data_IF_160436603211
#
_entry.id   IF_160436603211
#
_cell.length_a   1.000
_cell.length_b   1.000
_cell.length_c   1.000
_cell.angle_alpha   90.00
_cell.angle_beta   90.00
_cell.angle_gamma   90.00
#
_symmetry.space_group_name_H-M   'P 1'
#
loop_
_entity.id
_entity.type
_entity.pdbx_description
1 polymer ?
#
# COMPACT_ATOMS: atom_id res chain seq x y z
N UNK A 1 7.97 28.06 15.40
CA UNK A 1 6.99 28.09 14.21
C UNK A 1 5.74 28.16 14.47
N UNK A 2 5.35 28.91 13.70
CA UNK A 2 3.64 28.99 14.04
C UNK A 2 3.20 27.88 13.37
N UNK A 3 2.26 26.25 13.84
CA UNK A 3 1.75 25.31 13.61
C UNK A 3 0.46 25.87 12.75
N UNK A 4 0.77 25.68 11.63
CA UNK A 4 -1.19 26.08 10.48
C UNK A 4 -1.55 24.85 10.87
N UNK A 5 -3.33 25.00 10.89
CA UNK A 5 -3.86 23.65 11.16
C UNK A 5 -4.79 23.72 9.84
N UNK A 6 -4.75 23.14 8.77
CA UNK A 6 -5.57 23.33 7.64
C UNK A 6 -6.34 21.93 7.23
N UNK A 7 -7.37 22.17 7.61
CA UNK A 7 -8.66 20.60 6.72
C UNK A 7 -8.51 20.47 5.78
N UNK A 8 -8.06 19.70 4.64
CA UNK A 8 -8.25 19.35 3.10
C UNK A 8 -9.43 18.59 3.37
N UNK A 9 -10.10 19.02 1.88
CA UNK A 9 -11.16 17.99 1.41
C UNK A 9 -10.88 17.56 0.08
N UNK A 10 -11.00 16.19 -0.31
CA UNK A 10 -11.04 15.20 -1.42
C UNK A 10 -11.48 15.92 -2.44
N UNK A 11 -10.49 16.04 -3.46
CA UNK A 11 -10.34 16.66 -4.64
C UNK A 11 -10.16 18.47 -5.04
N UNK A 12 -9.59 18.93 -3.92
CA UNK A 12 -9.41 20.16 -3.67
C UNK A 12 -8.16 20.43 -4.28
N UNK A 13 -8.31 21.94 -4.86
CA UNK A 13 -7.03 22.26 -5.86
C UNK A 13 -6.10 23.25 -5.08
N UNK A 14 -5.20 23.43 -5.14
CA UNK A 14 -4.50 24.68 -4.24
C UNK A 14 -4.44 25.63 -4.31
N UNK A 15 -4.61 26.36 -3.56
CA UNK A 15 -4.84 27.66 -4.09
C UNK A 15 -3.49 28.44 -4.60
N UNK A 16 -3.23 29.47 -5.48
CA UNK A 16 -1.78 30.24 -5.86
C UNK A 16 -1.25 30.22 -4.93
N UNK A 17 -1.27 30.94 -3.74
CA UNK A 17 -0.37 30.77 -2.76
C UNK A 17 0.31 30.00 -2.23
N UNK A 18 -0.66 28.73 -1.96
CA UNK A 18 -0.44 27.51 -1.66
C UNK A 18 0.88 26.37 -2.57
N UNK A 19 0.71 27.16 -3.67
CA UNK A 19 1.20 26.11 -4.78
C UNK A 19 2.91 27.24 -4.72
N UNK A 20 2.71 28.47 -4.69
CA UNK A 20 3.85 29.26 -4.25
C UNK A 20 4.56 28.93 -3.02
N UNK A 21 3.96 28.52 -2.04
CA UNK A 21 4.33 28.19 -1.01
C UNK A 21 5.51 26.58 -1.02
N UNK A 22 4.62 25.84 -1.70
CA UNK A 22 5.11 24.42 -1.98
C UNK A 22 6.46 24.74 -3.27
N UNK A 23 6.24 25.47 -3.63
CA UNK A 23 7.62 25.83 -4.65
C UNK A 23 8.33 26.75 -4.01
N UNK A 24 8.66 27.30 -3.36
CA UNK A 24 9.55 27.84 -2.26
C UNK A 24 10.06 26.93 -1.26
N UNK A 25 9.09 26.28 -0.79
CA UNK A 25 9.28 24.98 -0.18
C UNK A 25 10.84 24.15 -0.74
N UNK A 26 10.43 23.55 -2.17
CA UNK A 26 11.19 23.04 -2.33
C UNK A 26 12.52 23.61 -2.77
N UNK A 27 13.19 25.11 -2.71
CA UNK A 27 14.52 25.53 -2.98
C UNK A 27 14.75 25.53 -1.47
N UNK A 28 14.31 24.94 -0.52
CA UNK A 28 15.00 25.30 1.08
C UNK A 28 16.23 24.25 0.58
N UNK A 29 17.39 24.15 1.41
CA UNK A 29 18.83 23.78 1.59
C UNK A 29 18.36 22.33 2.33
N UNK A 30 19.09 21.25 2.10
CA UNK A 30 18.55 20.13 3.18
C UNK A 30 19.77 20.06 4.31
N UNK A 31 19.46 20.47 5.03
CA UNK A 31 20.26 20.80 6.14
C UNK A 31 20.03 19.42 7.35
N UNK A 32 21.20 18.90 7.68
CA UNK A 32 21.61 17.73 7.99
C UNK A 32 21.75 18.30 9.53
N UNK A 33 21.55 18.01 11.09
CA UNK A 33 21.65 18.04 12.25
C UNK A 33 21.84 16.50 12.91
N UNK A 34 21.99 16.97 14.37
CA UNK A 34 22.44 16.10 15.45
C UNK A 34 21.00 15.07 15.36
N UNK A 35 19.91 15.71 15.12
CA UNK A 35 18.40 15.17 15.59
C UNK A 35 18.17 14.48 13.91
N UNK A 36 18.61 14.98 13.01
CA UNK A 36 18.31 14.51 11.89
C UNK A 36 19.94 14.21 10.71
N UNK A 37 20.55 13.11 11.23
CA UNK A 37 21.66 12.63 10.34
C UNK A 37 21.63 12.87 9.00
N UNK A 38 22.62 12.73 8.27
CA UNK A 38 22.46 12.37 6.91
C UNK A 38 22.66 10.72 6.73
N UNK A 39 21.66 9.94 6.11
CA UNK A 39 21.68 8.54 6.00
C UNK A 39 22.64 7.83 5.67
N UNK A 40 23.79 6.89 5.81
CA UNK A 40 25.10 6.43 5.92
C UNK A 40 24.95 5.83 4.50
N UNK A 41 25.45 5.37 3.34
CA UNK A 41 25.51 4.18 2.68
C UNK A 41 25.16 2.92 3.45
N UNK A 42 25.32 2.68 4.04
CA UNK A 42 24.96 1.02 4.65
C UNK A 42 23.80 0.93 5.72
N UNK A 43 23.23 2.30 6.36
CA UNK A 43 21.63 2.20 6.36
C UNK A 43 20.86 2.66 5.04
N UNK A 44 21.14 3.21 4.27
CA UNK A 44 20.67 2.99 2.61
C UNK A 44 20.17 1.80 2.26
N UNK A 45 21.28 0.55 2.07
CA UNK A 45 21.16 -0.49 1.72
C UNK A 45 20.59 -1.49 2.36
N UNK A 46 20.18 -1.02 4.05
CA UNK A 46 19.21 -2.20 5.01
C UNK A 46 17.45 -1.68 4.53
N UNK A 47 17.55 -0.45 4.00
CA UNK A 47 16.33 0.32 3.52
C UNK A 47 15.92 -0.38 1.74
N UNK A 48 17.33 -0.44 0.98
CA UNK A 48 16.76 -1.26 -0.16
C UNK A 48 16.36 -2.60 -0.24
N UNK A 49 17.44 -3.55 0.92
CA UNK A 49 17.15 -4.89 1.10
C UNK A 49 15.73 -4.95 1.91
N UNK A 50 14.58 -4.01 3.00
CA UNK A 50 13.70 -4.09 2.82
C UNK A 50 12.68 -4.17 2.30
N UNK A 51 13.04 -3.12 1.03
CA UNK A 51 11.72 -2.69 0.00
C UNK A 51 12.06 -4.12 -0.67
N UNK A 52 12.69 -4.52 -1.28
CA UNK A 52 13.47 -6.33 -1.92
C UNK A 52 12.59 -7.21 -1.56
N UNK A 53 12.52 -7.81 0.03
CA UNK A 53 11.50 -8.56 0.00
C UNK A 53 10.09 -8.05 0.80
N UNK A 54 9.37 -6.95 0.92
CA UNK A 54 8.66 -6.86 1.41
C UNK A 54 8.09 -6.63 -0.57
N UNK A 55 8.65 -6.58 -1.40
CA UNK A 55 8.37 -6.65 -2.79
C UNK A 55 8.27 -8.10 -3.19
N UNK A 56 9.05 -8.86 -2.99
CA UNK A 56 9.07 -10.48 -3.00
C UNK A 56 7.70 -10.86 -2.50
N UNK A 57 7.72 -10.92 -1.27
CA UNK A 57 6.21 -10.74 -0.47
C UNK A 57 5.01 -10.94 -1.36
N UNK A 58 4.86 -8.98 -1.80
CA UNK A 58 4.05 -8.61 -2.61
C UNK A 58 3.87 -9.30 -4.05
N UNK A 59 4.49 -10.03 -4.78
CA UNK A 59 4.42 -10.38 -5.48
C UNK A 59 2.85 -10.79 -6.01
N UNK A 60 2.13 -10.43 -6.47
CA UNK A 60 1.09 -11.23 -6.96
C UNK A 60 1.36 -12.35 -7.94
N UNK A 61 0.84 -13.77 -7.97
CA UNK A 61 1.69 -14.36 -8.76
C UNK A 61 -0.30 -15.17 -9.63
N UNK A 62 0.13 -15.17 -11.07
CA UNK A 62 -1.27 -15.10 -11.64
C UNK A 62 -1.77 -17.10 -11.56
N UNK A 63 -3.29 -17.02 -10.67
CA UNK A 63 -3.68 -18.28 -10.60
C UNK A 63 -5.01 -18.65 -11.60
N UNK A 64 -4.67 -19.73 -12.62
CA UNK A 64 -5.85 -19.58 -12.66
C UNK A 64 -7.14 -21.01 -11.90
N UNK A 65 -8.32 -21.26 -11.74
CA UNK A 65 -8.92 -22.19 -11.41
C UNK A 65 -10.54 -22.24 -11.86
N UNK A 66 -10.70 -22.98 -12.23
CA UNK A 66 -12.19 -23.78 -12.70
C UNK A 66 -13.33 -23.33 -11.05
N UNK A 67 -14.43 -22.73 -11.58
CA UNK A 67 -15.38 -22.64 -10.55
C UNK A 67 -16.95 -23.37 -11.41
N UNK A 68 -17.81 -23.42 -10.64
CA UNK A 68 -18.91 -23.70 -10.95
C UNK A 68 -19.83 -22.34 -11.49
N UNK A 69 -20.53 -22.32 -12.27
CA UNK A 69 -21.16 -20.92 -12.45
C UNK A 69 -21.79 -20.79 -11.31
N UNK A 70 -22.36 -21.37 -10.63
CA UNK A 70 -23.47 -20.51 -8.96
C UNK A 70 -22.23 -20.17 -8.41
N UNK A 71 -21.34 -20.91 -7.87
CA UNK A 71 -19.52 -20.40 -7.24
C UNK A 71 -19.63 -18.63 -7.30
N UNK A 72 -19.28 -18.91 -9.20
CA UNK A 72 -19.00 -17.23 -9.31
C UNK A 72 -20.17 -16.57 -9.10
N UNK A 73 -21.25 -16.51 -9.58
CA UNK A 73 -22.30 -15.26 -9.72
C UNK A 73 -22.28 -15.23 -8.50
N UNK A 74 -22.00 -15.94 -7.13
CA UNK A 74 -22.11 -15.03 -6.02
C UNK A 74 -21.09 -14.31 -5.60
N UNK A 75 -19.64 -15.10 -6.13
CA UNK A 75 -18.73 -14.15 -5.69
C UNK A 75 -18.89 -12.55 -6.40
N UNK A 76 -19.22 -12.62 -7.71
CA UNK A 76 -20.07 -11.34 -8.34
C UNK A 76 -20.53 -10.61 -7.71
N UNK A 77 -21.40 -10.55 -6.87
CA UNK A 77 -22.59 -10.36 -6.42
C UNK A 77 -22.16 -9.65 -5.05
N UNK A 78 -20.86 -9.79 -4.69
CA UNK A 78 -20.19 -8.74 -3.78
C UNK A 78 -19.56 -7.85 -4.65
N UNK A 79 -19.87 -7.53 -5.21
CA UNK A 79 -19.14 -5.96 -6.52
C UNK A 79 -18.56 -6.28 -7.34
N UNK A 80 -17.61 -5.73 -7.87
CA UNK A 80 -16.52 -4.83 -8.78
C UNK A 80 -14.66 -5.55 -7.75
N UNK A 81 -15.08 -5.67 -6.42
CA UNK A 81 -13.48 -6.28 -5.64
C UNK A 81 -13.82 -7.26 -6.05
N UNK A 82 -14.65 -8.33 -6.08
CA UNK A 82 -14.91 -9.66 -5.52
C UNK A 82 -13.29 -10.37 -5.90
N UNK A 83 -12.66 -10.11 -6.52
CA UNK A 83 -11.47 -11.42 -6.91
C UNK A 83 -10.38 -10.79 -5.95
N UNK A 84 -10.61 -9.33 -5.61
CA UNK A 84 -9.69 -8.82 -4.67
C UNK A 84 -9.79 -9.63 -2.96
N UNK A 85 -11.36 -9.84 -3.05
CA UNK A 85 -11.83 -10.50 -2.05
C UNK A 85 -11.75 -12.36 -1.78
N UNK A 86 -11.77 -12.66 -2.85
CA UNK A 86 -11.49 -14.41 -3.39
C UNK A 86 -9.72 -14.22 -3.14
N UNK A 87 -9.03 -13.55 -3.37
CA UNK A 87 -7.47 -13.15 -3.17
C UNK A 87 -7.17 -13.51 -1.98
N UNK A 88 -7.55 -12.23 -1.40
CA UNK A 88 -7.45 -12.66 0.62
C UNK A 88 -7.83 -13.60 1.20
N UNK A 89 -9.60 -13.97 0.90
CA UNK A 89 -10.04 -15.37 1.42
C UNK A 89 -9.06 -16.55 1.60
N UNK A 90 -8.62 -17.21 0.52
CA UNK A 90 -7.38 -17.76 -0.19
C UNK A 90 -6.29 -17.75 0.51
N UNK A 91 -5.34 -16.55 0.82
CA UNK A 91 -4.19 -16.19 1.88
C UNK A 91 -5.07 -16.73 3.15
N UNK A 92 -6.02 -16.06 3.13
CA UNK A 92 -6.17 -16.28 4.92
C UNK A 92 -6.68 -17.70 5.20
N UNK A 93 -7.29 -18.77 4.28
CA UNK A 93 -7.74 -19.79 4.35
C UNK A 93 -6.69 -21.09 5.10
N UNK A 94 -4.87 -20.39 4.79
CA UNK A 94 -4.33 -21.46 5.82
C UNK A 94 -4.21 -21.19 6.59
N UNK A 95 -4.43 -20.24 7.47
CA UNK A 95 -4.82 -19.95 8.94
C UNK A 95 -6.33 -21.07 9.55
N UNK A 96 -6.58 -21.57 8.53
CA UNK A 96 -8.42 -22.35 9.26
C UNK A 96 -8.07 -24.26 8.76
N UNK A 97 -6.95 -24.51 9.11
CA UNK A 97 -6.99 -26.21 8.59
C UNK A 97 -8.24 -26.55 8.72
N UNK A 98 -9.18 -26.69 9.46
CA UNK A 98 -9.98 -26.96 9.64
C UNK A 98 -11.35 -26.85 8.43
N UNK A 99 -11.46 -25.64 8.08
CA UNK A 99 -12.03 -24.97 6.87
C UNK A 99 -11.64 -25.46 5.25
N UNK A 100 -10.05 -25.73 5.27
CA UNK A 100 -9.43 -26.59 4.19
C UNK A 100 -9.53 -28.13 4.27
N UNK A 101 -9.63 -28.59 5.41
CA UNK A 101 -9.84 -30.50 5.70
C UNK A 101 -11.42 -30.51 5.26
N UNK A 102 -12.11 -29.78 4.97
CA UNK A 102 -13.39 -30.04 4.38
C UNK A 102 -13.68 -29.93 2.90
N UNK A 103 -12.75 -29.50 2.46
CA UNK A 103 -12.24 -29.43 0.94
C UNK A 103 -11.10 -30.31 0.38
N UNK A 104 -10.92 -31.30 1.18
CA UNK A 104 -10.06 -32.49 0.63
C UNK A 104 -10.59 -33.56 0.44
#
# INVERSE_FOLDING_TARGET
MAIVRETLQGGQKPTKEQIDEIRNAAKYPVVYNEVSPKLTAGELAEFRRVSEINAAERERVMCSIRLQKRTLDWWKSLGEGYTAVMARLLDEARNYPDLIKKCL
#
